data_IF_931393626179
#
_entry.id   IF_931393626179
#
_cell.length_a   1.000
_cell.length_b   1.000
_cell.length_c   1.000
_cell.angle_alpha   90.00
_cell.angle_beta   90.00
_cell.angle_gamma   90.00
#
_symmetry.space_group_name_H-M   'P 1'
#
loop_
_entity.id
_entity.type
_entity.pdbx_description
1 polymer ?
#
# COMPACT_ATOMS: atom_id res chain seq x y z
N UNK A 1 1.37 2.08 13.95
CA UNK A 1 1.54 3.66 13.26
C UNK A 1 0.82 3.64 12.13
N UNK A 2 1.53 3.31 10.86
CA UNK A 2 1.09 3.90 9.25
C UNK A 2 -0.45 2.73 9.34
N UNK A 3 -0.53 1.57 10.21
CA UNK A 3 -1.74 0.89 9.44
C UNK A 3 -3.06 1.74 10.19
N UNK A 4 -3.13 2.14 11.67
CA UNK A 4 -4.09 3.10 12.06
C UNK A 4 -3.89 4.20 10.94
N UNK A 5 -2.91 4.85 10.67
CA UNK A 5 -3.37 6.08 10.08
C UNK A 5 -3.73 6.00 8.97
N UNK A 6 -3.91 5.04 8.13
CA UNK A 6 -4.60 4.09 6.90
C UNK A 6 -5.68 4.13 6.69
N UNK A 7 -6.40 3.36 8.17
CA UNK A 7 -7.83 3.14 8.46
C UNK A 7 -8.30 4.40 9.00
N UNK A 8 -7.80 5.40 9.26
CA UNK A 8 -8.42 6.34 10.05
C UNK A 8 -8.65 7.43 9.21
N UNK A 9 -8.01 7.50 7.73
CA UNK A 9 -8.06 7.97 6.38
C UNK A 9 -8.98 7.62 5.66
N UNK A 10 -9.60 6.71 6.11
CA UNK A 10 -10.33 5.61 5.41
C UNK A 10 -9.71 5.04 3.79
N UNK A 11 -8.28 4.86 3.89
CA UNK A 11 -7.28 4.31 2.68
C UNK A 11 -7.68 2.82 2.59
N UNK A 12 -7.66 2.07 3.72
CA UNK A 12 -8.51 0.61 3.70
C UNK A 12 -9.34 0.47 5.21
N UNK A 13 -10.00 -0.54 5.05
CA UNK A 13 -11.38 -1.03 5.99
C UNK A 13 -11.20 -2.40 6.50
N UNK A 14 -11.46 -2.50 7.96
CA UNK A 14 -11.62 -3.58 8.43
C UNK A 14 -12.80 -4.62 7.64
N UNK A 15 -12.68 -5.98 7.39
CA UNK A 15 -14.15 -6.53 7.44
C UNK A 15 -14.47 -6.22 6.12
N UNK A 16 -14.06 -5.44 5.10
CA UNK A 16 -15.02 -5.10 4.12
C UNK A 16 -15.27 -6.19 3.28
N UNK A 17 -16.26 -6.10 2.75
CA UNK A 17 -16.54 -7.06 1.24
C UNK A 17 -15.70 -7.14 -0.17
N UNK A 18 -15.08 -5.67 0.08
CA UNK A 18 -13.70 -5.72 -1.06
C UNK A 18 -12.31 -5.64 -0.47
N UNK A 19 -11.68 -6.36 -1.21
CA UNK A 19 -10.29 -6.55 -1.35
C UNK A 19 -9.60 -5.32 -1.30
N UNK A 20 -8.55 -4.35 -0.59
CA UNK A 20 -7.42 -3.26 -0.91
C UNK A 20 -6.00 -4.05 -1.48
N UNK A 21 -5.54 -4.16 -2.36
CA UNK A 21 -4.55 -3.93 -2.77
C UNK A 21 -3.65 -3.13 -2.75
N UNK A 22 -2.74 -3.07 -1.72
CA UNK A 22 -1.71 -2.47 -2.00
C UNK A 22 -0.50 -2.27 -2.89
N UNK A 23 -0.40 -1.56 -3.50
CA UNK A 23 0.75 -1.54 -4.19
C UNK A 23 2.33 -0.85 -3.83
N UNK A 24 3.06 -1.53 -4.04
CA UNK A 24 4.30 -0.39 -3.73
C UNK A 24 5.22 -0.85 -4.70
N UNK A 25 6.77 0.10 -4.64
CA UNK A 25 7.23 0.05 -5.51
C UNK A 25 7.79 -1.29 -5.69
N UNK A 26 8.45 -2.03 -5.42
CA UNK A 26 9.51 -3.32 -4.49
C UNK A 26 10.57 -2.59 -5.01
N UNK A 27 12.17 -3.74 -4.83
CA UNK A 27 13.04 -3.64 -5.58
C UNK A 27 13.91 -4.78 -5.39
N UNK A 28 14.83 -5.04 -6.20
CA UNK A 28 15.38 -6.65 -5.96
C UNK A 28 16.41 -6.55 -4.99
N UNK A 29 16.58 -5.77 -4.08
CA UNK A 29 17.73 -5.56 -2.97
C UNK A 29 16.58 -6.22 -2.04
N UNK A 30 17.57 -6.66 -0.53
CA UNK A 30 16.70 -7.70 0.30
C UNK A 30 15.99 -6.74 1.14
N UNK A 31 15.92 -4.90 1.24
CA UNK A 31 15.21 -4.46 1.64
C UNK A 31 13.73 -4.78 1.36
N UNK A 32 13.41 -5.12 0.67
CA UNK A 32 11.94 -5.70 -0.61
C UNK A 32 10.93 -6.77 0.88
N UNK A 33 11.88 -7.11 1.80
CA UNK A 33 11.03 -8.23 2.75
C UNK A 33 10.50 -7.42 3.51
N UNK A 34 10.34 -5.35 3.73
CA UNK A 34 9.39 -4.57 4.18
C UNK A 34 7.84 -4.91 3.16
N UNK A 35 7.83 -5.16 2.70
CA UNK A 35 6.30 -5.66 2.11
C UNK A 35 5.86 -6.42 2.40
N UNK A 36 6.34 -7.76 2.40
CA UNK A 36 5.83 -9.17 2.91
C UNK A 36 5.54 -9.32 4.53
N UNK A 37 6.43 -8.29 5.12
CA UNK A 37 6.10 -8.11 6.70
C UNK A 37 5.42 -7.07 6.91
N UNK A 38 4.99 -5.85 5.89
CA UNK A 38 4.02 -5.24 6.57
C UNK A 38 2.35 -5.72 6.18
N UNK A 39 2.43 -6.82 5.06
CA UNK A 39 1.50 -7.67 4.80
C UNK A 39 0.82 -8.52 6.37
N UNK A 40 2.05 -9.12 6.49
CA UNK A 40 1.76 -10.11 7.61
C UNK A 40 1.68 -8.99 8.76
N UNK A 41 1.85 -8.00 9.35
CA UNK A 41 1.23 -7.13 10.30
C UNK A 41 -0.20 -6.38 10.03
N UNK A 42 -0.74 -6.69 9.04
CA UNK A 42 -2.32 -6.24 8.16
C UNK A 42 -2.92 -7.08 8.63
N UNK A 43 -2.28 -8.35 8.83
CA UNK A 43 -3.56 -9.69 9.01
C UNK A 43 -3.20 -9.46 10.31
N UNK A 44 -2.43 -9.46 11.27
CA UNK A 44 -1.96 -9.65 12.16
C UNK A 44 -2.93 -8.30 13.27
N UNK A 45 -3.47 -7.25 12.94
CA UNK A 45 -4.12 -6.26 12.85
C UNK A 45 -5.79 -6.34 12.31
N UNK A 46 -5.85 -7.14 12.10
CA UNK A 46 -6.90 -7.63 11.37
C UNK A 46 -7.85 -7.44 10.15
N UNK A 47 -7.09 -6.91 9.10
CA UNK A 47 -7.12 -6.49 7.91
C UNK A 47 -6.77 -7.79 6.96
N UNK A 48 -7.78 -8.74 7.21
CA UNK A 48 -7.89 -10.10 6.58
C UNK A 48 -7.62 -9.47 4.56
N UNK A 49 -8.39 -8.62 4.00
CA UNK A 49 -9.49 -8.16 3.16
C UNK A 49 -7.79 -7.84 2.41
N UNK A 50 -6.39 -7.11 3.30
CA UNK A 50 -5.68 -6.04 2.43
C UNK A 50 -4.64 -6.65 2.28
N UNK A 51 -3.92 -6.66 1.48
CA UNK A 51 -3.02 -7.28 0.39
C UNK A 51 -2.06 -6.26 -0.21
N UNK A 52 -1.00 -6.56 0.29
CA UNK A 52 0.51 -6.12 -0.43
C UNK A 52 1.29 -6.87 -1.41
N UNK A 53 1.80 -5.90 -2.93
CA UNK A 53 2.07 -6.24 -3.66
C UNK A 53 3.13 -5.35 -4.37
N UNK A 54 3.70 -5.74 -4.90
CA UNK A 54 4.94 -4.41 -5.79
C UNK A 54 4.78 -4.70 -7.27
N UNK A 55 5.76 -3.41 -8.05
CA UNK A 55 5.71 -3.64 -9.17
C UNK A 55 7.39 -4.44 -9.90
N UNK A 56 8.18 -4.11 -8.74
CA UNK A 56 9.58 -4.52 -9.40
C UNK A 56 10.27 -5.40 -8.68
N UNK A 57 9.46 -5.50 -6.91
CA UNK A 57 9.72 -6.65 -6.50
C UNK A 57 9.36 -7.99 -6.24
N UNK A 58 8.22 -8.47 -4.52
CA UNK A 58 7.70 -9.14 -4.38
C UNK A 58 6.95 -8.93 -2.94
N UNK A 59 5.48 -9.26 -3.08
CA UNK A 59 4.97 -9.91 -3.93
C UNK A 59 4.48 -9.59 -5.20
N UNK A 60 3.96 -10.35 -5.98
CA UNK A 60 3.50 -10.01 -7.20
C UNK A 60 2.23 -9.80 -7.71
N UNK A 61 1.57 -9.30 -8.46
CA UNK A 61 0.35 -9.36 -8.69
C UNK A 61 0.20 -10.90 -8.96
N UNK A 62 0.72 -11.50 -9.60
CA UNK A 62 0.33 -13.04 -9.47
C UNK A 62 0.50 -14.08 -8.40
N UNK A 63 1.33 -13.40 -7.55
CA UNK A 63 0.76 -14.05 -6.36
C UNK A 63 -0.42 -13.38 -5.54
N UNK A 64 -0.82 -11.84 -5.20
CA UNK A 64 -1.75 -11.77 -5.34
C UNK A 64 -3.01 -12.28 -5.86
N UNK A 65 -3.27 -12.72 -7.43
CA UNK A 65 -4.40 -13.36 -8.17
C UNK A 65 -4.06 -14.90 -7.22
N UNK A 66 -3.17 -15.21 -6.55
CA UNK A 66 -3.88 -16.25 -6.30
C UNK A 66 -4.21 -16.57 -4.74
N UNK A 67 -4.15 -15.77 -4.24
CA UNK A 67 -4.44 -15.46 -2.92
C UNK A 67 -5.95 -14.79 -2.86
N UNK A 68 -6.50 -14.44 -3.65
CA UNK A 68 -7.87 -13.43 -4.52
C UNK A 68 -8.66 -14.55 -4.90
N UNK A 69 -8.47 -15.98 -5.67
CA UNK A 69 -8.47 -17.15 -5.78
C UNK A 69 -9.24 -18.07 -4.90
N UNK A 70 -8.37 -17.64 -3.78
CA UNK A 70 -8.41 -18.10 -2.57
C UNK A 70 -9.92 -18.10 -1.69
N UNK A 71 -10.43 -17.05 -1.73
CA UNK A 71 -11.31 -16.13 -1.54
C UNK A 71 -12.52 -15.51 -2.29
N UNK A 72 -13.38 -14.92 -1.66
CA UNK A 72 -14.87 -14.89 -2.32
C UNK A 72 -14.76 -13.42 -3.02
N UNK A 73 -13.70 -12.64 -3.07
CA UNK A 73 -13.88 -11.39 -3.29
C UNK A 73 -14.61 -10.87 -4.82
N UNK A 74 -15.08 -9.97 -5.02
CA UNK A 74 -15.80 -9.61 -6.71
C UNK A 74 -15.03 -8.25 -6.57
N UNK A 75 -15.14 -7.37 -5.89
CA UNK A 75 -14.52 -5.75 -6.15
C UNK A 75 -13.42 -5.94 -5.11
N UNK A 76 -12.14 -4.90 -5.77
CA UNK A 76 -11.35 -4.90 -5.72
C UNK A 76 -10.64 -3.34 -5.76
N UNK A 77 -10.13 -2.73 -4.48
CA UNK A 77 -9.63 -1.31 -4.63
C UNK A 77 -8.04 -1.49 -4.57
N UNK A 78 -7.62 -0.66 -5.71
CA UNK A 78 -6.16 -0.24 -5.89
C UNK A 78 -6.04 0.71 -5.11
N UNK A 79 -4.80 0.67 -4.37
CA UNK A 79 -3.79 1.96 -3.44
C UNK A 79 -2.69 2.04 -3.94
N UNK A 80 -2.13 2.99 -4.09
CA UNK A 80 -0.80 3.36 -4.19
C UNK A 80 -0.32 3.36 -2.91
N UNK A 81 0.52 2.39 -2.28
CA UNK A 81 1.72 2.35 -1.72
C UNK A 81 2.93 3.28 -1.26
N UNK A 82 2.79 4.55 -1.69
CA UNK A 82 4.04 5.62 -2.15
C UNK A 82 3.30 6.83 -1.87
N UNK A 83 4.34 7.40 -1.48
CA UNK A 83 4.00 8.50 -0.68
C UNK A 83 3.11 10.03 -1.63
N UNK A 84 3.68 9.55 -3.41
CA UNK A 84 3.05 10.09 -4.36
C UNK A 84 2.94 9.48 -5.23
N UNK A 85 1.36 9.25 -5.58
CA UNK A 85 0.85 8.61 -7.11
C UNK A 85 1.33 9.33 -8.71
N UNK A 86 2.95 8.84 -8.74
CA UNK A 86 3.55 9.31 -9.66
C UNK A 86 2.86 8.32 -11.23
N UNK A 87 4.07 7.87 -11.72
CA UNK A 87 4.06 7.17 -12.93
C UNK A 87 3.85 5.60 -13.10
N UNK A 88 4.14 5.28 -11.87
CA UNK A 88 3.79 3.88 -10.81
C UNK A 88 2.25 3.66 -11.02
N UNK A 89 2.07 4.53 -10.02
CA UNK A 89 0.11 4.29 -10.51
C UNK A 89 -0.30 4.65 -11.48
N UNK A 90 0.20 5.72 -12.05
CA UNK A 90 -0.75 5.53 -13.28
C UNK A 90 -0.37 4.85 -14.33
N UNK A 91 0.79 4.53 -15.08
CA UNK A 91 0.69 3.25 -15.94
C UNK A 91 0.66 1.46 -14.96
N UNK A 92 1.57 1.54 -14.21
CA UNK A 92 1.83 -0.03 -13.64
C UNK A 92 0.30 -0.17 -12.99
N UNK A 93 -0.27 0.52 -12.15
CA UNK A 93 -1.48 0.26 -11.39
C UNK A 93 -2.74 0.54 -12.32
N UNK A 94 -2.94 1.85 -12.90
CA UNK A 94 -3.95 2.39 -13.34
C UNK A 94 -4.05 2.29 -14.92
N UNK A 95 -2.91 2.24 -15.73
CA UNK A 95 -2.60 2.19 -16.96
C UNK A 95 -3.98 1.60 -17.51
N UNK A 96 -4.20 2.08 -18.76
CA UNK A 96 -4.75 1.07 -19.91
C UNK A 96 -4.32 -0.46 -20.73
N UNK A 97 -2.83 -0.60 -20.56
CA UNK A 97 -1.80 -1.47 -20.78
C UNK A 97 -2.43 -2.68 -20.50
N UNK A 98 -2.18 -3.87 -20.94
CA UNK A 98 -2.71 -5.22 -20.72
C UNK A 98 -2.02 -5.63 -19.76
N UNK A 99 -0.75 -5.16 -19.05
CA UNK A 99 -0.33 -6.01 -18.23
C UNK A 99 -0.65 -4.83 -16.65
N UNK A 100 -0.70 -3.53 -17.49
CA UNK A 100 -1.74 -3.07 -15.73
C UNK A 100 -2.38 -3.65 -14.95
N UNK A 101 -2.18 -3.24 -13.50
CA UNK A 101 -2.88 -3.97 -12.33
C UNK A 101 -4.05 -3.94 -12.85
N UNK A 102 -4.81 -3.15 -13.03
CA UNK A 102 -6.18 -2.53 -13.46
C UNK A 102 -7.09 -3.47 -14.19
N UNK A 103 -6.00 -3.73 -15.57
CA UNK A 103 -6.17 -4.36 -16.51
C UNK A 103 -6.31 -6.18 -16.23
N UNK A 104 -5.10 -6.37 -16.23
CA UNK A 104 -5.17 -7.66 -15.07
C UNK A 104 -6.72 -7.99 -14.14
N UNK A 105 -6.67 -7.45 -13.38
CA UNK A 105 -7.42 -8.26 -12.16
C UNK A 105 -9.04 -7.86 -13.03
N UNK A 106 -9.11 -7.13 -14.14
CA UNK A 106 -10.58 -6.93 -14.67
C UNK A 106 -10.70 -7.57 -15.67
N UNK A 107 -9.74 -8.18 -16.51
CA UNK A 107 -9.56 -9.92 -16.92
C UNK A 107 -10.08 -11.27 -16.08
N UNK A 108 -9.28 -11.06 -14.64
CA UNK A 108 -9.99 -11.66 -14.43
C UNK A 108 -11.16 -11.71 -13.56
N UNK A 109 -11.66 -10.62 -13.80
CA UNK A 109 -13.44 -10.73 -13.32
C UNK A 109 -13.81 -10.01 -12.30
N UNK A 110 -12.58 -9.68 -11.53
CA UNK A 110 -13.12 -8.11 -10.83
C UNK A 110 -13.60 -6.86 -11.11
N UNK A 111 -14.31 -6.36 -10.40
CA UNK A 111 -14.81 -4.91 -10.50
C UNK A 111 -13.80 -3.99 -9.48
N UNK A 112 -12.69 -3.14 -10.34
CA UNK A 112 -11.72 -2.57 -10.06
C UNK A 112 -12.00 -1.25 -9.35
N UNK A 113 -11.88 -0.61 -8.27
CA UNK A 113 -11.90 0.88 -8.32
C UNK A 113 -10.49 1.20 -8.00
N UNK A 114 -9.98 2.49 -8.01
CA UNK A 114 -8.95 3.14 -8.33
C UNK A 114 -8.72 4.53 -7.03
N UNK A 115 -7.99 4.44 -6.06
CA UNK A 115 -8.04 5.35 -5.29
C UNK A 115 -6.36 5.77 -5.40
N UNK A 116 -6.36 7.03 -6.51
CA UNK A 116 -5.44 7.44 -7.29
C UNK A 116 -4.47 8.72 -6.35
N UNK A 117 -4.66 8.59 -4.60
CA UNK A 117 -3.91 9.77 -4.07
C UNK A 117 -3.11 8.35 -3.23
N UNK A 118 -1.97 9.17 -3.47
CA UNK A 118 -0.79 8.91 -3.00
C UNK A 118 -0.44 9.13 -0.98
N UNK A 119 -0.13 8.23 -0.34
CA UNK A 119 -0.08 8.12 1.02
C UNK A 119 0.30 9.43 2.06
N UNK A 120 0.98 10.02 1.39
CA UNK A 120 1.56 11.78 1.53
C UNK A 120 0.96 12.87 1.17
N UNK A 121 -0.66 12.66 0.76
CA UNK A 121 -1.43 13.48 0.65
C UNK A 121 -2.52 13.29 1.96
N UNK A 122 -2.66 12.13 2.64
CA UNK A 122 -3.23 12.03 4.03
C UNK A 122 -2.87 12.51 5.71
N UNK A 123 -3.71 13.20 5.66
CA UNK A 123 -3.56 14.29 7.22
C UNK A 123 -3.21 12.83 8.45
N UNK A 124 -3.69 11.77 8.36
CA UNK A 124 -3.26 11.19 9.28
C UNK A 124 -1.61 10.55 9.32
N UNK A 125 -1.34 10.12 7.64
CA UNK A 125 -0.26 9.97 7.67
C UNK A 125 0.67 10.93 7.56
N UNK A 126 0.52 11.95 6.99
CA UNK A 126 1.32 13.35 7.63
C UNK A 126 2.10 13.90 8.89
N UNK A 127 0.90 13.33 9.70
CA UNK A 127 1.42 13.18 11.14
C UNK A 127 2.27 12.56 11.56
N UNK A 128 2.65 11.36 11.14
CA UNK A 128 3.49 10.39 11.51
C UNK A 128 4.32 11.19 10.64
N UNK A 129 4.67 11.72 10.15
CA UNK A 129 6.55 12.20 9.77
C UNK A 129 6.66 13.19 10.05
N UNK A 130 5.14 14.02 10.51
CA UNK A 130 5.99 15.26 11.76
C UNK A 130 6.12 14.61 13.09
N UNK A 131 5.83 13.50 13.70
CA UNK A 131 6.14 13.17 14.87
C UNK A 131 7.75 12.48 15.11
N UNK A 132 7.82 11.79 13.40
CA UNK A 132 9.02 11.22 13.70
C UNK A 132 10.31 12.73 13.40
N UNK A 133 9.96 13.23 13.25
CA UNK A 133 10.74 15.11 12.49
C UNK A 133 10.85 15.60 14.32
N UNK A 134 9.85 15.98 14.82
CA UNK A 134 10.02 16.02 16.86
C UNK A 134 10.45 15.06 17.68
N UNK A 135 10.68 14.11 17.26
CA UNK A 135 10.99 13.57 18.25
C UNK A 135 12.67 13.18 17.91
N UNK A 136 13.03 13.42 16.59
CA UNK A 136 14.43 13.34 16.09
C UNK A 136 14.92 15.18 16.34
N UNK A 137 14.42 15.57 16.53
CA UNK A 137 15.14 17.23 17.51
C UNK A 137 15.06 17.06 18.85
N UNK A 138 14.16 16.45 19.60
CA UNK A 138 14.26 15.83 20.63
C UNK A 138 15.57 14.87 21.31
N UNK A 139 15.67 14.00 20.42
CA UNK A 139 16.97 13.15 20.43
C UNK A 139 18.34 14.37 20.25
N UNK A 140 18.39 15.40 18.96
CA UNK A 140 19.72 15.88 19.49
C UNK A 140 20.08 16.39 20.15
N UNK A 141 21.36 16.13 20.63
CA UNK A 141 21.57 17.26 21.79
C UNK A 141 22.06 18.25 21.51
N UNK A 142 21.60 19.04 21.74
CA UNK A 142 21.89 20.45 22.43
C UNK A 142 23.07 20.79 21.59
N UNK A 143 23.18 22.04 20.64
CA UNK A 143 24.24 22.27 20.07
C UNK A 143 25.55 22.37 20.89
N UNK A 144 26.40 21.52 21.16
CA UNK A 144 27.94 21.87 21.86
C UNK A 144 28.22 23.52 21.07
N UNK A 145 27.92 24.32 22.13
CA UNK A 145 28.53 25.66 21.76
C UNK A 145 30.25 25.33 21.60
N UNK A 146 30.53 26.48 20.50
CA UNK A 146 31.75 26.39 19.68
C UNK A 146 31.84 27.75 20.88
#
# INVERSE_FOLDING_TARGET
ALIQAMEQDGVIEKASTKAYLLMGHGTPHIINQAYPAFDYWLKRCGFDNVFVGTVEGYPTLDTLLEQLKERQYQEVVLVPMMLVAGDHAQNDMAGDEEDSWKSVLTRHGYTVTLQMQGLGAYPAVQALYVAHVQHMLELSPEGGER
#
